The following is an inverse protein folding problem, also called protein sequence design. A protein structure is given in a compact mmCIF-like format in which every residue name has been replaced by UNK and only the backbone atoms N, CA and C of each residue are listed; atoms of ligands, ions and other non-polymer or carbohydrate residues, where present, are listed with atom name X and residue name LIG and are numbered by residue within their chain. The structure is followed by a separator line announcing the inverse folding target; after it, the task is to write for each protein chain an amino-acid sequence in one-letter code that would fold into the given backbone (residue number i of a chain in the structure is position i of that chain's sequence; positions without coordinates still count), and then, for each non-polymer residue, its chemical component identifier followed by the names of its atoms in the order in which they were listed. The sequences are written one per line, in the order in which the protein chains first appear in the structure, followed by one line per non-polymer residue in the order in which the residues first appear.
data_IF_998462738560
#
_entry.id   IF_998462738560
#
_cell.length_a   1.000
_cell.length_b   1.000
_cell.length_c   1.000
_cell.angle_alpha   90.00
_cell.angle_beta   90.00
_cell.angle_gamma   90.00
#
_symmetry.space_group_name_H-M   'P 1'
#
loop_
_entity.id
_entity.type
_entity.pdbx_description
1 polymer ?
#
# COMPACT_ATOMS: atom_id res chain seq x y z
N UNK A 1 -3.45 53.22 2.07
CA UNK A 1 -3.20 52.43 0.91
C UNK A 1 -2.60 51.06 1.68
N UNK A 2 -4.05 50.10 1.55
CA UNK A 2 -4.05 48.65 1.81
C UNK A 2 -5.33 48.34 0.87
N UNK A 3 -4.96 47.26 0.27
CA UNK A 3 -5.60 46.26 -0.51
C UNK A 3 -5.64 45.00 -0.05
N UNK A 4 -6.47 44.05 0.83
CA UNK A 4 -6.20 42.61 0.69
C UNK A 4 -7.35 42.34 -0.62
N UNK A 5 -7.02 41.01 -0.88
CA UNK A 5 -7.31 39.62 -0.94
C UNK A 5 -9.03 39.15 -1.50
N UNK A 6 -9.04 39.04 -2.54
CA UNK A 6 -10.34 38.27 -2.76
C UNK A 6 -10.41 37.67 -3.92
N UNK A 7 -11.22 36.49 -4.30
CA UNK A 7 -12.00 35.64 -3.74
C UNK A 7 -11.98 34.09 -5.00
N UNK A 8 -11.55 33.17 -4.24
CA UNK A 8 -11.52 31.40 -4.92
C UNK A 8 -13.07 31.17 -4.99
N UNK A 9 -13.52 31.28 -5.69
CA UNK A 9 -15.04 30.68 -5.84
C UNK A 9 -16.54 30.72 -6.62
N UNK A 10 -15.86 30.77 -8.04
CA UNK A 10 -17.37 30.65 -9.67
C UNK A 10 -16.69 29.43 -9.69
N UNK A 11 -17.56 28.43 -9.76
CA UNK A 11 -19.01 28.34 -10.56
C UNK A 11 -19.69 27.73 -10.01
N UNK A 12 -21.05 28.28 -10.20
CA UNK A 12 -22.53 27.63 -9.27
C UNK A 12 -23.34 26.92 -10.30
N UNK A 13 -23.81 25.99 -9.94
CA UNK A 13 -25.06 25.46 -10.11
C UNK A 13 -26.03 26.35 -10.98
N UNK A 14 -26.64 25.32 -11.68
CA UNK A 14 -27.52 25.55 -13.07
C UNK A 14 -28.51 24.51 -12.43
N UNK A 15 -29.80 25.12 -12.34
CA UNK A 15 -30.90 24.50 -11.62
C UNK A 15 -32.09 24.26 -12.58
N UNK A 16 -32.52 22.90 -12.28
CA UNK A 16 -34.18 22.58 -12.71
C UNK A 16 -34.78 23.47 -14.06
N UNK A 17 -35.18 22.33 -14.74
CA UNK A 17 -36.50 21.99 -14.62
C UNK A 17 -36.60 20.97 -16.40
N UNK A 18 -37.05 19.82 -15.91
CA UNK A 18 -38.10 19.04 -17.06
C UNK A 18 -38.90 17.84 -16.47
N UNK A 19 -39.98 18.08 -16.16
CA UNK A 19 -40.89 16.65 -15.71
C UNK A 19 -41.12 15.72 -16.64
N UNK A 20 -40.83 14.06 -16.39
CA UNK A 20 -41.47 13.56 -16.89
C UNK A 20 -41.83 12.43 -16.33
N UNK A 21 -43.05 11.90 -15.80
CA UNK A 21 -43.70 10.86 -15.28
C UNK A 21 -43.55 10.04 -16.23
N UNK A 22 -43.17 8.62 -15.13
CA UNK A 22 -43.48 7.36 -15.46
C UNK A 22 -43.12 6.33 -13.81
N UNK A 23 -44.56 5.81 -13.45
CA UNK A 23 -44.75 5.03 -12.38
C UNK A 23 -43.96 3.62 -12.93
N UNK A 24 -42.91 3.18 -11.94
CA UNK A 24 -42.42 1.89 -11.71
C UNK A 24 -42.57 1.32 -10.17
N UNK A 25 -43.38 0.95 -9.80
CA UNK A 25 -43.57 0.35 -8.79
C UNK A 25 -42.83 -1.12 -8.19
N UNK A 26 -42.16 -0.92 -7.29
CA UNK A 26 -41.72 -2.16 -7.04
C UNK A 26 -41.04 -2.20 -5.48
N UNK A 27 -42.01 -2.92 -4.90
CA UNK A 27 -41.76 -3.07 -3.29
C UNK A 27 -40.73 -4.04 -2.84
N UNK A 28 -39.64 -2.96 -2.02
CA UNK A 28 -38.32 -3.78 -1.26
C UNK A 28 -39.51 -4.48 0.05
N UNK A 29 -38.79 -5.63 0.55
CA UNK A 29 -39.03 -6.13 2.17
C UNK A 29 -38.08 -5.65 3.12
N UNK A 30 -39.01 -5.60 4.44
CA UNK A 30 -38.01 -4.87 5.20
C UNK A 30 -36.65 -6.05 6.08
N UNK A 31 -35.98 -5.40 6.48
CA UNK A 31 -35.02 -5.90 7.27
C UNK A 31 -35.33 -6.23 8.69
N UNK A 32 -34.84 -7.31 9.40
CA UNK A 32 -35.22 -7.64 10.58
C UNK A 32 -33.87 -7.20 11.60
N UNK A 33 -34.22 -5.91 12.13
CA UNK A 33 -33.72 -5.30 13.48
C UNK A 33 -33.70 -6.54 14.17
N UNK A 34 -32.76 -6.61 15.07
CA UNK A 34 -32.27 -7.47 16.09
C UNK A 34 -31.24 -6.90 16.98
N UNK A 35 -32.00 -6.36 17.88
CA UNK A 35 -31.39 -5.84 19.19
C UNK A 35 -31.44 -6.91 20.19
N UNK A 36 -30.59 -6.16 21.33
CA UNK A 36 -30.37 -6.37 22.63
C UNK A 36 -29.32 -8.37 22.78
N UNK A 37 -29.25 -8.84 23.51
CA UNK A 37 -28.56 -8.30 24.85
C UNK A 37 -26.85 -8.68 25.69
N UNK A 38 -26.38 -8.28 25.72
CA UNK A 38 -25.65 -8.21 27.03
C UNK A 38 -24.69 -9.38 27.51
N UNK A 39 -23.15 -9.26 27.52
CA UNK A 39 -22.61 -8.87 28.79
C UNK A 39 -20.77 -8.45 28.71
N UNK A 40 -20.51 -7.73 29.39
CA UNK A 40 -19.13 -7.79 29.83
C UNK A 40 -17.49 -8.62 28.90
N UNK A 41 -16.89 -7.70 28.58
CA UNK A 41 -15.68 -8.09 28.94
C UNK A 41 -14.83 -6.16 29.10
N UNK A 42 -14.10 -6.08 30.02
CA UNK A 42 -13.96 -5.12 30.47
C UNK A 42 -12.52 -4.34 29.21
N UNK A 43 -12.28 -3.21 29.21
CA UNK A 43 -11.33 -2.92 29.16
C UNK A 43 -9.80 -3.24 29.37
N UNK A 44 -9.05 -3.66 28.29
CA UNK A 44 -7.57 -4.09 28.34
C UNK A 44 -6.60 -3.76 26.86
N UNK A 45 -5.69 -2.42 27.02
CA UNK A 45 -4.91 -1.78 26.34
C UNK A 45 -4.73 -3.19 25.30
N UNK A 46 -4.28 -2.39 23.98
CA UNK A 46 -3.01 -2.96 23.61
C UNK A 46 -1.50 -2.46 23.21
N UNK A 47 -1.47 -3.07 24.78
CA UNK A 47 0.15 -3.14 25.00
C UNK A 47 0.38 -4.32 24.89
N UNK A 48 0.72 -4.69 23.72
CA UNK A 48 1.27 -5.92 23.82
C UNK A 48 2.87 -5.50 24.35
N UNK A 49 2.73 -6.43 25.71
CA UNK A 49 4.40 -6.37 26.57
C UNK A 49 5.11 -6.75 25.71
N UNK A 50 6.49 -5.89 26.01
CA UNK A 50 7.77 -7.13 25.83
C UNK A 50 7.59 -8.54 26.49
N UNK A 51 8.48 -8.90 25.83
CA UNK A 51 9.59 -10.24 26.19
C UNK A 51 8.73 -10.97 25.45
N UNK A 52 8.98 -11.88 24.48
CA UNK A 52 9.27 -12.82 23.84
C UNK A 52 10.03 -13.12 22.72
N UNK A 53 11.18 -13.36 22.64
CA UNK A 53 12.18 -13.81 21.43
C UNK A 53 10.99 -15.03 20.58
N UNK A 54 11.11 -15.04 19.78
CA UNK A 54 10.32 -15.97 18.76
C UNK A 54 10.98 -15.67 17.16
N UNK A 55 12.29 -16.24 17.33
CA UNK A 55 12.78 -16.74 16.05
C UNK A 55 12.20 -17.70 15.17
N UNK A 56 11.25 -16.82 14.40
CA UNK A 56 10.51 -17.47 13.20
C UNK A 56 11.87 -17.72 12.00
N UNK A 57 12.40 -18.78 12.46
CA UNK A 57 13.04 -19.63 11.26
C UNK A 57 12.62 -20.03 10.31
N UNK A 58 11.75 -19.20 9.13
CA UNK A 58 11.18 -19.64 8.06
C UNK A 58 11.84 -20.25 6.85
N UNK A 59 12.21 -21.95 7.57
CA UNK A 59 13.64 -22.64 7.18
C UNK A 59 13.07 -22.98 5.61
N UNK A 60 13.59 -22.98 4.28
CA UNK A 60 12.68 -23.27 3.17
C UNK A 60 13.86 -23.98 2.97
N UNK A 61 13.72 -25.28 2.94
CA UNK A 61 14.87 -26.31 2.19
C UNK A 61 14.97 -26.49 0.66
N UNK A 62 15.64 -25.22 0.15
CA UNK A 62 16.72 -25.88 -1.13
C UNK A 62 17.18 -27.10 -1.33
N UNK A 63 16.24 -28.24 -1.75
CA UNK A 63 17.19 -29.87 -2.19
C UNK A 63 17.82 -29.32 -3.65
N UNK A 64 18.83 -28.03 -3.56
CA UNK A 64 19.84 -28.22 -4.26
C UNK A 64 20.64 -29.71 -4.26
N UNK A 65 20.93 -30.99 -5.94
CA UNK A 65 21.43 -31.94 -5.79
C UNK A 65 23.03 -31.70 -5.83
N UNK A 66 23.56 -32.15 -4.73
CA UNK A 66 24.96 -31.77 -4.34
C UNK A 66 25.63 -31.97 -5.84
N UNK A 67 26.58 -30.92 -6.46
CA UNK A 67 27.70 -31.15 -7.21
C UNK A 67 29.12 -31.07 -5.88
N UNK A 68 29.82 -31.77 -5.55
CA UNK A 68 30.68 -32.27 -4.71
C UNK A 68 31.92 -31.47 -5.65
N UNK A 69 32.53 -30.04 -5.15
CA UNK A 69 33.66 -29.41 -4.81
C UNK A 69 33.37 -27.66 -4.83
N UNK A 70 32.90 -27.28 -3.15
CA UNK A 70 33.83 -26.42 -2.79
C UNK A 70 32.89 -26.95 -1.22
N UNK A 71 34.00 -27.25 -0.60
CA UNK A 71 33.80 -26.67 1.18
C UNK A 71 34.31 -25.26 1.64
N UNK A 72 33.00 -24.64 1.89
CA UNK A 72 33.11 -23.25 2.74
C UNK A 72 31.81 -23.32 3.73
N UNK A 73 31.85 -23.67 4.54
CA UNK A 73 30.18 -23.81 5.31
C UNK A 73 30.73 -22.55 5.78
N UNK A 74 30.42 -21.24 5.29
CA UNK A 74 29.65 -20.16 5.89
C UNK A 74 28.28 -20.06 5.46
N UNK A 75 27.53 -20.71 7.02
CA UNK A 75 26.12 -20.67 6.60
C UNK A 75 25.83 -18.89 6.65
N UNK A 76 26.19 -18.39 5.40
CA UNK A 76 25.49 -16.65 5.15
C UNK A 76 24.10 -17.02 5.64
N UNK A 77 23.39 -17.08 6.77
CA UNK A 77 21.85 -16.95 6.80
C UNK A 77 21.64 -15.60 5.80
N UNK A 78 21.57 -16.19 4.45
CA UNK A 78 21.24 -14.94 3.59
C UNK A 78 19.65 -14.47 4.04
N UNK A 79 19.56 -13.66 4.62
CA UNK A 79 17.71 -12.92 5.33
C UNK A 79 17.60 -12.36 4.38
N UNK A 80 16.54 -12.95 3.38
CA UNK A 80 16.07 -11.89 2.14
C UNK A 80 15.67 -10.42 2.60
N UNK A 81 16.71 -9.67 2.29
CA UNK A 81 15.85 -7.89 2.64
C UNK A 81 15.19 -7.93 1.45
N UNK A 82 13.93 -7.02 2.13
CA UNK A 82 13.38 -6.40 0.87
C UNK A 82 14.01 -5.08 0.43
N UNK A 83 13.76 -4.92 -1.05
CA UNK A 83 14.06 -3.98 -2.10
C UNK A 83 13.57 -3.39 -2.67
N UNK A 84 14.16 -2.04 -2.95
CA UNK A 84 13.30 -1.11 -3.71
C UNK A 84 13.74 -0.54 -4.74
N UNK A 85 12.87 -0.22 -5.46
CA UNK A 85 13.73 0.86 -6.78
C UNK A 85 12.82 1.51 -7.76
N UNK A 86 12.98 2.30 -8.08
CA UNK A 86 12.08 3.08 -9.33
C UNK A 86 12.71 2.21 -10.83
N UNK A 87 11.37 1.54 -11.19
CA UNK A 87 11.13 0.58 -12.19
C UNK A 87 10.97 1.32 -13.68
N UNK A 88 10.46 2.72 -13.45
CA UNK A 88 10.59 3.20 -14.81
C UNK A 88 11.58 4.09 -15.16
N UNK A 89 11.48 4.62 -16.67
CA UNK A 89 12.97 5.07 -17.20
C UNK A 89 12.64 6.81 -16.51
N UNK A 90 13.77 7.15 -15.80
CA UNK A 90 14.43 8.32 -15.49
C UNK A 90 15.24 9.18 -16.21
N UNK A 91 15.30 10.20 -16.04
CA UNK A 91 15.71 11.56 -16.57
C UNK A 91 15.25 12.20 -18.06
N UNK A 92 13.84 11.71 -18.40
CA UNK A 92 13.12 12.04 -19.53
C UNK A 92 12.26 12.95 -18.95
N UNK A 93 11.78 13.72 -20.30
CA UNK A 93 10.52 14.60 -19.47
C UNK A 93 9.55 13.78 -18.93
N UNK A 94 8.52 14.67 -17.96
CA UNK A 94 7.52 13.63 -17.00
C UNK A 94 6.88 12.91 -17.77
N UNK A 95 6.60 11.97 -17.11
CA UNK A 95 5.95 11.00 -17.36
C UNK A 95 4.59 10.83 -17.10
N UNK A 96 3.25 10.02 -17.92
CA UNK A 96 2.41 10.40 -16.86
C UNK A 96 2.02 9.52 -15.40
N UNK A 97 2.75 8.34 -15.55
CA UNK A 97 2.79 7.39 -14.22
C UNK A 97 4.23 7.02 -14.56
N UNK A 98 5.02 7.04 -12.90
CA UNK A 98 5.80 6.19 -13.02
C UNK A 98 6.10 5.46 -11.54
N UNK A 99 6.94 4.10 -11.71
CA UNK A 99 6.57 2.92 -10.63
C UNK A 99 7.82 2.74 -9.65
N UNK A 100 7.45 2.64 -8.71
CA UNK A 100 7.89 2.41 -7.58
C UNK A 100 7.75 1.05 -7.09
N UNK A 101 8.99 -0.28 -7.39
CA UNK A 101 8.44 -1.48 -6.51
C UNK A 101 9.13 -1.41 -5.50
N UNK A 102 8.68 -2.74 -4.57
CA UNK A 102 9.29 -3.47 -3.85
C UNK A 102 8.98 -5.13 -3.56
N UNK A 103 10.40 -5.77 -3.67
CA UNK A 103 10.32 -6.93 -3.75
C UNK A 103 11.16 -7.72 -2.37
N UNK A 104 10.46 -8.51 -2.11
CA UNK A 104 10.67 -9.35 -0.51
C UNK A 104 9.99 -9.38 0.30
N UNK A 105 10.46 -10.57 1.23
CA UNK A 105 9.58 -11.01 2.31
C UNK A 105 8.47 -9.83 3.39
N UNK A 106 9.26 -8.55 3.72
CA UNK A 106 8.78 -8.00 3.82
C UNK A 106 8.32 -6.67 2.93
N UNK A 107 7.87 -6.93 2.25
CA UNK A 107 7.43 -5.75 0.90
C UNK A 107 5.77 -5.24 1.04
N UNK A 108 4.81 -6.60 1.78
CA UNK A 108 3.73 -5.98 2.07
C UNK A 108 3.70 -5.25 3.41
N UNK A 109 4.72 -5.59 4.61
CA UNK A 109 4.75 -4.92 5.59
C UNK A 109 5.04 -3.39 5.25
N UNK A 110 6.28 -2.94 4.57
CA UNK A 110 6.65 -1.97 4.25
C UNK A 110 5.55 -1.01 3.27
N UNK A 111 5.06 -1.62 2.31
CA UNK A 111 3.77 -1.27 1.66
C UNK A 111 2.75 -0.43 2.71
N UNK A 112 2.49 -1.21 3.54
CA UNK A 112 1.22 -1.31 4.58
C UNK A 112 2.01 -0.14 5.11
N UNK A 113 2.99 0.51 5.90
CA UNK A 113 3.68 1.43 6.23
C UNK A 113 3.39 2.87 5.81
N UNK A 114 3.87 2.58 4.45
CA UNK A 114 3.87 4.33 3.55
C UNK A 114 2.28 4.40 3.13
N UNK A 115 1.73 3.43 2.58
CA UNK A 115 0.29 3.37 2.18
C UNK A 115 -0.70 3.66 2.74
N UNK A 116 -1.53 4.42 2.37
CA UNK A 116 -2.84 4.55 3.13
C UNK A 116 -3.82 4.39 1.82
N UNK A 117 -4.85 3.43 2.08
CA UNK A 117 -5.75 3.53 1.16
C UNK A 117 -6.95 4.06 1.25
N UNK A 118 -7.73 4.64 0.48
CA UNK A 118 -8.91 5.74 0.88
C UNK A 118 -10.09 5.17 1.18
N UNK A 119 -10.50 3.85 1.43
CA UNK A 119 -11.59 3.20 1.53
C UNK A 119 -11.59 2.81 3.29
N UNK A 120 -10.52 1.64 3.79
CA UNK A 120 -10.28 0.99 4.64
C UNK A 120 -8.92 0.54 5.25
N UNK A 121 -8.78 -0.22 6.28
CA UNK A 121 -7.62 -1.01 6.45
C UNK A 121 -7.10 -1.50 5.48
N UNK A 122 -5.84 -1.41 5.14
CA UNK A 122 -4.73 -2.08 3.60
C UNK A 122 -4.85 -3.40 4.06
N UNK A 123 -5.83 -4.31 3.38
CA UNK A 123 -5.65 -5.64 3.28
C UNK A 123 -5.55 -6.66 1.69
N UNK A 124 -4.26 -6.26 1.41
CA UNK A 124 -3.67 -6.65 0.20
C UNK A 124 -4.49 -7.66 -0.23
N UNK A 125 -5.22 -7.49 -1.27
CA UNK A 125 -5.63 -9.03 -2.56
C UNK A 125 -4.54 -9.01 -3.45
N UNK A 126 -4.59 -9.95 -3.79
CA UNK A 126 -3.45 -9.93 -4.85
C UNK A 126 -3.79 -9.96 -6.43
N UNK A 127 -3.13 -9.00 -7.17
CA UNK A 127 -3.67 -8.79 -8.30
C UNK A 127 -4.93 -8.16 -8.45
N UNK A 128 -5.06 -7.01 -7.37
CA UNK A 128 -6.16 -6.10 -7.10
C UNK A 128 -5.79 -5.03 -7.25
N UNK A 129 -5.83 -3.69 -7.82
CA UNK A 129 -5.60 -2.59 -7.82
C UNK A 129 -6.31 -1.45 -6.77
N UNK A 130 -5.73 -1.05 -6.00
CA UNK A 130 -5.82 -0.47 -4.76
C UNK A 130 -6.00 1.28 -5.03
N UNK A 131 -6.67 2.10 -4.67
CA UNK A 131 -6.09 3.48 -4.71
C UNK A 131 -6.17 4.15 -3.46
N UNK A 132 -5.26 4.89 -2.82
CA UNK A 132 -5.07 5.76 -2.12
C UNK A 132 -3.97 6.30 -2.21
N UNK A 133 -3.46 6.79 -0.86
CA UNK A 133 -1.91 7.79 -1.01
C UNK A 133 -1.12 7.48 -0.62
N UNK A 134 0.25 7.39 -0.59
CA UNK A 134 1.80 7.89 -0.04
C UNK A 134 1.86 8.68 0.90
N UNK A 135 2.17 8.60 2.40
CA UNK A 135 2.47 9.71 3.19
C UNK A 135 4.05 9.54 3.90
N UNK A 136 4.26 10.61 4.39
CA UNK A 136 5.94 10.99 4.21
C UNK A 136 5.49 10.21 6.62
N UNK A 137 7.18 10.46 6.77
CA UNK A 137 7.32 10.00 8.03
C UNK A 137 6.47 11.15 8.87
N UNK A 138 5.92 12.17 8.68
CA UNK A 138 5.53 13.12 9.32
C UNK A 138 4.39 13.34 9.20
N UNK A 139 3.43 12.31 8.34
CA UNK A 139 2.35 12.16 7.71
C UNK A 139 1.51 12.91 6.69
N UNK A 140 2.27 13.56 6.18
CA UNK A 140 2.12 14.69 4.81
C UNK A 140 1.67 13.94 3.59
N UNK A 141 0.77 13.83 2.77
CA UNK A 141 0.75 13.10 1.69
C UNK A 141 2.05 13.83 0.73
N UNK A 142 2.63 12.41 0.08
CA UNK A 142 3.45 12.86 -1.15
C UNK A 142 3.10 12.81 -2.34
N UNK A 143 2.13 11.66 -2.48
CA UNK A 143 1.44 11.56 -3.70
C UNK A 143 0.10 10.62 -3.82
N UNK A 144 -0.75 10.93 -4.73
CA UNK A 144 -2.11 9.92 -4.72
C UNK A 144 -1.13 8.88 -5.79
N UNK A 145 -1.62 7.68 -5.18
CA UNK A 145 -1.10 6.17 -5.67
C UNK A 145 -2.45 5.26 -6.40
N UNK A 146 -1.81 4.45 -6.69
CA UNK A 146 -2.16 2.65 -7.44
C UNK A 146 -1.76 2.04 -7.12
N UNK A 147 -1.83 1.40 -5.84
CA UNK A 147 -0.87 -0.05 -5.65
C UNK A 147 -1.35 -0.78 -5.48
N UNK A 148 -0.42 -1.79 -6.18
CA UNK A 148 -0.85 -3.62 -7.02
C UNK A 148 -0.03 -4.24 -6.58
N UNK A 149 -0.26 -5.06 -5.05
CA UNK A 149 0.09 -6.44 -5.01
C UNK A 149 0.32 -7.34 -5.82
N UNK A 150 1.30 -7.66 -5.66
CA UNK A 150 1.23 -9.50 -6.34
C UNK A 150 2.40 -10.47 -5.33
N UNK A 151 1.11 -10.84 -5.09
CA UNK A 151 1.98 -12.00 -3.88
C UNK A 151 2.20 -13.06 -3.60
N UNK A 152 3.65 -13.75 -3.50
CA UNK A 152 4.04 -14.88 -4.09
C UNK A 152 2.82 -16.00 -3.83
N UNK A 153 3.11 -17.23 -4.75
CA UNK A 153 4.52 -17.39 -5.63
C UNK A 153 4.23 -16.81 -7.14
N UNK A 154 2.91 -15.79 -7.39
CA UNK A 154 2.78 -14.58 -8.58
C UNK A 154 3.20 -13.92 -8.55
N UNK A 155 4.42 -13.40 -9.12
CA UNK A 155 5.37 -12.40 -9.36
C UNK A 155 6.25 -12.52 -9.75
N UNK A 156 6.69 -11.24 -10.94
CA UNK A 156 8.16 -11.19 -11.49
C UNK A 156 9.11 -12.15 -10.87
N UNK A 157 9.28 -11.82 -9.61
CA UNK A 157 10.47 -12.32 -8.52
C UNK A 157 10.24 -13.67 -8.34
N UNK A 158 8.92 -13.96 -7.85
CA UNK A 158 8.48 -15.01 -7.43
C UNK A 158 8.24 -14.46 -5.67
N UNK A 159 8.68 -13.45 -5.30
CA UNK A 159 8.33 -13.37 -3.74
C UNK A 159 7.28 -12.34 -3.59
N UNK A 160 7.11 -11.73 -2.43
CA UNK A 160 5.74 -10.41 -2.58
C UNK A 160 6.18 -9.17 -3.37
N UNK A 161 5.58 -8.94 -3.64
CA UNK A 161 6.20 -7.82 -4.53
C UNK A 161 4.96 -6.57 -4.61
N UNK A 162 4.86 -5.62 -4.27
CA UNK A 162 4.16 -4.51 -4.43
C UNK A 162 4.92 -3.45 -4.82
N UNK A 163 3.90 -2.94 -6.24
CA UNK A 163 3.75 -1.61 -7.09
C UNK A 163 3.30 -0.23 -6.59
N UNK A 164 3.79 0.86 -6.40
CA UNK A 164 3.38 2.11 -6.35
C UNK A 164 3.17 2.41 -7.26
N UNK A 165 2.06 2.89 -8.36
CA UNK A 165 1.84 3.48 -9.63
C UNK A 165 1.89 4.96 -9.05
N UNK A 166 2.69 5.72 -9.06
CA UNK A 166 2.69 7.22 -9.20
C UNK A 166 2.63 8.22 -10.04
N UNK A 167 2.38 9.65 -10.13
CA UNK A 167 2.42 10.51 -11.12
C UNK A 167 4.56 10.07 -11.74
N UNK A 168 4.33 10.56 -12.55
CA UNK A 168 5.52 10.10 -13.09
C UNK A 168 6.78 11.12 -13.59
N UNK A 169 6.20 12.03 -12.24
CA UNK A 169 7.60 13.08 -12.07
C UNK A 169 8.44 12.39 -11.11
N UNK A 170 9.64 12.82 -11.44
CA UNK A 170 10.65 12.63 -10.54
C UNK A 170 11.10 12.93 -9.01
N UNK A 171 10.33 13.84 -8.91
CA UNK A 171 10.04 14.70 -7.66
C UNK A 171 9.06 13.66 -6.76
N UNK A 172 8.38 13.47 -6.99
CA UNK A 172 7.37 12.38 -6.34
C UNK A 172 7.82 10.69 -6.26
N UNK A 173 8.35 9.77 -7.21
CA UNK A 173 9.47 8.79 -7.40
C UNK A 173 10.04 8.86 -6.37
N UNK A 174 10.95 9.57 -6.25
CA UNK A 174 12.39 10.01 -5.66
C UNK A 174 11.83 10.23 -3.85
N UNK A 175 10.92 10.83 -3.64
CA UNK A 175 10.23 11.15 -2.33
C UNK A 175 9.44 9.87 -1.85
N UNK A 176 8.67 9.03 -2.51
CA UNK A 176 7.75 7.64 -2.54
C UNK A 176 9.11 6.65 -2.33
N UNK A 177 10.13 6.13 -2.75
CA UNK A 177 11.49 5.77 -2.82
C UNK A 177 12.08 5.75 -1.49
N UNK A 178 12.43 7.08 -1.16
CA UNK A 178 12.84 7.44 0.25
C UNK A 178 11.96 6.60 1.17
N UNK A 179 10.98 6.96 1.26
CA UNK A 179 9.65 6.79 2.22
C UNK A 179 9.75 5.09 2.14
N UNK A 180 9.94 4.64 0.90
CA UNK A 180 9.96 2.90 1.30
C UNK A 180 10.99 2.61 2.14
N UNK A 181 12.52 3.26 1.66
CA UNK A 181 13.57 3.24 2.13
C UNK A 181 13.50 3.21 3.83
N UNK A 182 13.39 4.31 4.12
CA UNK A 182 13.11 4.94 5.32
C UNK A 182 12.10 3.98 6.72
N UNK A 183 11.09 3.15 5.92
CA UNK A 183 10.31 2.11 6.33
C UNK A 183 11.26 1.22 6.12
N UNK A 184 12.33 0.41 5.94
CA UNK A 184 12.85 -0.96 6.01
C UNK A 184 13.30 -1.24 4.63
N UNK A 185 12.27 -0.65 3.75
CA UNK A 185 13.73 -1.36 2.26
C UNK A 185 14.77 -1.07 2.47
N UNK A 186 15.76 -1.68 1.57
CA UNK A 186 16.88 -1.48 0.96
C UNK A 186 17.14 -1.33 -0.65
N UNK A 187 17.89 -0.09 -1.42
CA UNK A 187 17.87 0.13 -2.35
C UNK A 187 18.28 -1.05 -3.60
N UNK A 188 17.67 -1.37 -4.12
CA UNK A 188 18.03 -2.54 -5.38
C UNK A 188 19.48 -2.24 -6.22
#
# INVERSE_FOLDING_TARGET
MAMAIASFRIVFRHMLHANNTYNCFFTLPPRPTCFLINRRATWRQCLISSRASSTNNYSYKVVVKKDERVENENTDVVNSTTIAAIVTSLGGPPAAVGIVRLSGPSAVSIACRVFRPAKNMWQPTSHVVEYGVVLDSDGNVIDEVLAVPMLAPRSYTREDVVELQCHGNEVCLRRVLRTCLEAGATLA
#
